data_IF_802209304141
#
_entry.id   IF_802209304141
#
_cell.length_a   1.000
_cell.length_b   1.000
_cell.length_c   1.000
_cell.angle_alpha   90.00
_cell.angle_beta   90.00
_cell.angle_gamma   90.00
#
_symmetry.space_group_name_H-M   'P 1'
#
loop_
_entity.id
_entity.type
_entity.pdbx_description
1 polymer ?
#
# COMPACT_ATOMS: atom_id res chain seq x y z
N UNK A 1 56.89 4.76 -40.75
CA UNK A 1 56.70 3.23 -39.81
C UNK A 1 55.30 4.16 -38.49
N UNK A 2 54.18 4.31 -39.39
CA UNK A 2 52.91 4.54 -38.32
C UNK A 2 51.47 4.54 -39.21
N UNK A 3 51.88 4.32 -40.39
CA UNK A 3 50.30 3.78 -40.52
C UNK A 3 49.82 2.71 -40.88
N UNK A 4 50.90 1.91 -40.67
CA UNK A 4 50.06 0.77 -40.46
C UNK A 4 49.26 -0.29 -39.22
N UNK A 5 49.39 0.48 -38.07
CA UNK A 5 48.74 0.54 -36.99
C UNK A 5 47.34 0.81 -36.67
N UNK A 6 46.75 2.14 -37.57
CA UNK A 6 45.72 2.26 -37.23
C UNK A 6 44.62 1.53 -38.25
N UNK A 7 45.25 1.10 -39.33
CA UNK A 7 44.38 0.31 -40.24
C UNK A 7 44.38 -1.38 -39.54
N UNK A 8 45.13 -1.76 -38.91
CA UNK A 8 44.60 -3.16 -38.04
C UNK A 8 43.39 -2.82 -36.38
N UNK A 9 43.53 -1.51 -36.24
CA UNK A 9 42.71 -1.14 -34.80
C UNK A 9 41.12 -0.88 -35.49
N UNK A 10 41.36 -0.76 -36.29
CA UNK A 10 40.53 0.19 -37.11
C UNK A 10 39.04 -1.20 -37.97
N UNK A 11 40.02 -2.38 -38.38
CA UNK A 11 39.26 -3.90 -38.71
C UNK A 11 39.06 -4.65 -37.57
N UNK A 12 40.04 -4.49 -36.21
CA UNK A 12 39.55 -5.17 -35.33
C UNK A 12 38.32 -4.73 -34.47
N UNK A 13 38.44 -3.88 -34.56
CA UNK A 13 36.46 -3.14 -33.63
C UNK A 13 35.67 -3.09 -34.77
N UNK A 14 35.93 -3.12 -36.05
CA UNK A 14 34.71 -3.39 -37.32
C UNK A 14 34.08 -4.36 -36.86
N UNK A 15 35.05 -5.54 -37.07
CA UNK A 15 34.08 -7.33 -36.91
C UNK A 15 33.95 -7.32 -35.75
N UNK A 16 34.67 -6.66 -34.14
CA UNK A 16 33.97 -6.96 -33.16
C UNK A 16 32.16 -6.23 -32.68
N UNK A 17 32.16 -4.92 -33.61
CA UNK A 17 30.48 -4.28 -33.67
C UNK A 17 29.75 -5.26 -34.31
N UNK A 18 30.47 -6.21 -35.39
CA UNK A 18 29.36 -6.78 -35.96
C UNK A 18 28.97 -8.07 -35.65
N UNK A 19 29.59 -8.85 -35.17
CA UNK A 19 29.71 -9.95 -34.48
C UNK A 19 28.64 -9.96 -32.98
N UNK A 20 28.83 -8.91 -31.90
CA UNK A 20 27.88 -8.22 -31.46
C UNK A 20 26.65 -7.87 -31.61
N UNK A 21 26.38 -7.53 -32.94
CA UNK A 21 25.09 -6.93 -33.69
C UNK A 21 24.51 -8.48 -33.89
N UNK A 22 25.17 -9.40 -34.42
CA UNK A 22 24.91 -10.66 -35.03
C UNK A 22 24.32 -11.36 -33.85
N UNK A 23 24.95 -11.39 -32.21
CA UNK A 23 24.48 -11.83 -31.48
C UNK A 23 22.89 -12.05 -30.28
N UNK A 24 22.76 -10.43 -30.48
CA UNK A 24 21.55 -9.81 -30.37
C UNK A 24 20.63 -9.72 -31.03
N UNK A 25 20.80 -10.26 -32.34
CA UNK A 25 19.47 -10.93 -33.35
C UNK A 25 18.58 -12.11 -32.61
N UNK A 26 19.79 -12.92 -32.50
CA UNK A 26 19.43 -14.78 -32.27
C UNK A 26 18.44 -14.93 -31.26
N UNK A 27 19.53 -13.68 -29.91
CA UNK A 27 18.53 -13.92 -28.56
C UNK A 27 17.45 -13.59 -27.79
N UNK A 28 16.99 -12.68 -28.70
CA UNK A 28 15.43 -12.18 -28.65
C UNK A 28 14.20 -12.97 -29.16
N UNK A 29 14.28 -14.05 -28.84
CA UNK A 29 13.23 -15.08 -29.48
C UNK A 29 12.07 -14.65 -28.58
N UNK A 30 11.05 -14.33 -29.17
CA UNK A 30 10.02 -13.89 -28.49
C UNK A 30 9.53 -15.12 -27.91
N UNK A 31 8.68 -15.02 -27.00
CA UNK A 31 7.60 -15.65 -26.52
C UNK A 31 6.55 -15.96 -26.52
N UNK A 32 5.61 -16.80 -26.72
CA UNK A 32 4.47 -16.45 -26.95
C UNK A 32 3.69 -17.57 -25.80
N UNK A 33 3.02 -16.88 -24.97
CA UNK A 33 2.21 -18.01 -24.25
C UNK A 33 0.95 -18.93 -24.98
N UNK A 34 0.15 -17.92 -25.07
CA UNK A 34 -1.13 -18.71 -25.97
C UNK A 34 -0.71 -18.34 -27.58
N UNK A 35 -0.08 -18.35 -28.50
CA UNK A 35 0.04 -18.84 -29.52
C UNK A 35 1.19 -19.47 -30.14
N UNK A 36 1.41 -18.82 -31.51
CA UNK A 36 2.73 -19.39 -32.10
C UNK A 36 3.57 -18.45 -32.87
N UNK A 37 4.94 -18.36 -32.82
CA UNK A 37 5.92 -17.76 -33.01
C UNK A 37 5.69 -17.43 -34.94
N UNK A 38 5.71 -16.58 -35.48
CA UNK A 38 5.68 -16.29 -37.07
C UNK A 38 6.17 -15.07 -37.52
N UNK A 39 7.67 -14.87 -38.22
CA UNK A 39 8.29 -13.95 -38.20
C UNK A 39 8.46 -12.49 -37.36
N UNK A 40 9.09 -13.62 -36.25
CA UNK A 40 9.20 -12.16 -34.78
C UNK A 40 8.17 -12.01 -34.09
N UNK A 41 7.15 -11.96 -34.84
CA UNK A 41 5.68 -11.86 -33.42
C UNK A 41 4.29 -12.45 -33.39
N UNK A 42 4.20 -12.93 -32.33
CA UNK A 42 3.01 -13.38 -31.92
C UNK A 42 1.73 -13.66 -32.60
N UNK A 43 1.42 -14.60 -32.94
CA UNK A 43 0.03 -14.86 -33.65
C UNK A 43 -0.62 -15.57 -32.59
N UNK A 44 -1.79 -15.10 -31.71
CA UNK A 44 -2.65 -15.79 -30.91
C UNK A 44 -3.53 -16.56 -30.72
N UNK A 45 -4.15 -17.59 -30.19
CA UNK A 45 -4.70 -18.32 -30.38
C UNK A 45 -6.07 -18.08 -30.03
N UNK A 46 -7.58 -18.06 -30.35
CA UNK A 46 -9.07 -17.48 -30.29
C UNK A 46 -8.95 -17.73 -28.94
N UNK A 47 -9.51 -16.41 -28.37
CA UNK A 47 -9.78 -16.25 -27.13
C UNK A 47 -8.45 -15.25 -26.15
N UNK A 48 -7.06 -14.94 -27.03
CA UNK A 48 -5.96 -14.17 -26.61
C UNK A 48 -5.83 -13.16 -26.89
N UNK A 49 -4.75 -12.19 -26.48
CA UNK A 49 -4.39 -11.15 -27.33
C UNK A 49 -3.40 -10.93 -26.27
N UNK A 50 -2.69 -9.74 -26.78
CA UNK A 50 -1.55 -8.80 -26.39
C UNK A 50 -0.12 -9.27 -27.53
N UNK A 51 0.77 -8.95 -26.72
CA UNK A 51 2.21 -8.75 -27.65
C UNK A 51 2.65 -10.33 -27.60
N UNK A 52 2.48 -11.11 -26.74
CA UNK A 52 2.53 -12.12 -25.99
C UNK A 52 1.17 -13.27 -25.93
N UNK A 53 0.52 -12.96 -26.26
CA UNK A 53 -0.78 -13.99 -26.36
C UNK A 53 -1.25 -13.84 -24.97
N UNK A 54 -0.57 -12.82 -23.90
CA UNK A 54 -1.26 -13.06 -22.44
C UNK A 54 -2.22 -12.75 -21.82
N UNK A 55 -2.81 -11.67 -22.73
CA UNK A 55 -4.35 -11.13 -22.02
C UNK A 55 -5.38 -12.32 -22.68
N UNK A 56 -6.13 -12.61 -22.01
CA UNK A 56 -7.16 -13.27 -22.50
C UNK A 56 -8.18 -12.50 -22.71
N UNK A 57 -9.20 -12.62 -24.01
CA UNK A 57 -10.52 -12.02 -24.11
C UNK A 57 -11.50 -12.50 -23.23
N UNK A 58 -12.40 -11.75 -22.98
CA UNK A 58 -13.43 -11.41 -22.11
C UNK A 58 -14.78 -11.23 -22.67
N UNK A 59 -15.56 -12.18 -23.27
CA UNK A 59 -16.24 -11.68 -24.41
C UNK A 59 -17.20 -12.25 -24.50
N UNK A 60 -18.53 -12.24 -24.14
CA UNK A 60 -19.96 -12.47 -23.67
C UNK A 60 -20.51 -13.50 -24.67
N UNK A 61 -20.14 -13.38 -26.00
CA UNK A 61 -20.20 -14.72 -27.10
C UNK A 61 -18.86 -15.12 -27.85
N UNK A 62 -19.24 -16.20 -28.49
CA UNK A 62 -18.10 -17.31 -29.07
C UNK A 62 -18.16 -16.10 -30.86
N UNK A 63 -19.03 -15.25 -30.65
CA UNK A 63 -19.36 -14.62 -32.09
C UNK A 63 -17.96 -13.07 -32.11
N UNK A 64 -17.58 -12.59 -33.38
CA UNK A 64 -16.01 -12.22 -33.58
C UNK A 64 -16.71 -11.40 -34.59
N UNK A 65 -16.63 -9.65 -34.17
CA UNK A 65 -16.53 -8.86 -35.60
C UNK A 65 -15.57 -9.71 -36.46
N UNK A 66 -15.26 -9.04 -37.68
CA UNK A 66 -14.52 -8.77 -38.80
C UNK A 66 -12.98 -8.97 -38.73
N UNK A 67 -12.82 -8.10 -38.02
CA UNK A 67 -11.90 -7.28 -37.35
C UNK A 67 -10.93 -8.35 -36.17
N UNK A 68 -11.81 -9.40 -35.59
CA UNK A 68 -10.89 -10.31 -34.47
C UNK A 68 -11.67 -9.54 -33.30
N UNK A 69 -12.33 -8.62 -33.15
CA UNK A 69 -12.89 -7.86 -31.82
C UNK A 69 -14.18 -8.80 -31.62
N UNK A 70 -14.40 -8.19 -30.27
CA UNK A 70 -15.93 -8.72 -29.87
C UNK A 70 -16.97 -8.70 -29.43
N UNK A 71 -18.00 -8.46 -29.89
CA UNK A 71 -19.45 -7.94 -30.18
C UNK A 71 -20.28 -7.42 -29.13
N UNK A 72 -19.69 -8.33 -28.00
CA UNK A 72 -20.26 -8.08 -26.46
C UNK A 72 -19.40 -8.56 -25.49
N UNK A 73 -18.72 -7.15 -24.97
CA UNK A 73 -17.60 -8.08 -23.53
C UNK A 73 -18.61 -7.98 -22.16
N UNK A 74 -18.00 -9.10 -21.44
CA UNK A 74 -18.48 -9.99 -20.25
C UNK A 74 -18.70 -8.81 -19.03
N UNK A 75 -19.60 -8.59 -18.29
CA UNK A 75 -19.78 -7.65 -17.00
C UNK A 75 -18.16 -7.24 -15.99
N UNK A 76 -17.78 -6.15 -16.39
CA UNK A 76 -16.76 -5.71 -15.51
C UNK A 76 -15.60 -5.97 -16.56
N UNK A 77 -15.75 -5.98 -18.32
CA UNK A 77 -14.16 -6.10 -18.87
C UNK A 77 -14.33 -4.82 -20.06
N UNK A 78 -13.98 -4.80 -20.65
CA UNK A 78 -13.82 -3.23 -21.83
C UNK A 78 -12.75 -3.56 -22.83
N UNK A 79 -12.27 -2.69 -23.69
CA UNK A 79 -11.69 -2.59 -24.73
C UNK A 79 -12.14 -3.26 -26.21
N UNK A 80 -11.60 -3.13 -26.62
CA UNK A 80 -12.09 -3.87 -28.57
C UNK A 80 -12.03 -5.22 -28.66
N UNK A 81 -11.46 -5.60 -27.55
CA UNK A 81 -11.30 -7.82 -27.34
C UNK A 81 -11.42 -7.86 -26.16
N UNK A 82 -12.50 -7.04 -25.73
CA UNK A 82 -12.88 -7.37 -24.10
C UNK A 82 -11.71 -7.58 -23.02
N UNK A 83 -10.54 -7.11 -23.67
CA UNK A 83 -8.79 -7.06 -22.47
C UNK A 83 -8.46 -6.38 -21.76
N UNK A 84 -9.63 -5.35 -21.53
CA UNK A 84 -9.10 -4.39 -19.89
C UNK A 84 -10.17 -4.37 -18.77
N UNK A 85 -9.50 -5.34 -17.83
CA UNK A 85 -10.51 -5.22 -16.47
C UNK A 85 -10.76 -3.70 -15.73
N UNK A 86 -12.17 -3.96 -15.81
CA UNK A 86 -13.01 -2.37 -15.32
C UNK A 86 -13.10 -3.43 -13.60
N UNK A 87 -12.75 -2.04 -13.00
CA UNK A 87 -12.19 -2.09 -11.28
C UNK A 87 -13.41 -0.70 -10.71
N UNK A 88 -14.21 -1.31 -9.96
CA UNK A 88 -15.30 -0.56 -9.45
C UNK A 88 -14.36 0.63 -8.58
N UNK A 89 -13.22 -0.26 -7.63
CA UNK A 89 -12.62 0.54 -7.08
C UNK A 89 -11.32 0.33 -6.92
N UNK A 90 -10.40 1.54 -7.05
CA UNK A 90 -8.94 1.36 -7.20
C UNK A 90 -8.23 1.32 -8.86
N UNK A 91 -7.56 0.26 -9.34
CA UNK A 91 -6.70 1.01 -10.37
C UNK A 91 -6.32 -0.73 -11.32
N UNK A 92 -6.44 -0.63 -12.80
CA UNK A 92 -6.14 -2.09 -13.49
C UNK A 92 -4.56 -2.32 -13.79
N UNK A 93 -4.25 -2.94 -13.68
CA UNK A 93 -3.06 -3.95 -13.86
C UNK A 93 -3.19 -4.27 -15.13
N UNK A 94 -2.42 -3.27 -16.08
CA UNK A 94 -2.61 -3.78 -17.65
C UNK A 94 -1.65 -4.76 -18.12
N UNK A 95 -1.06 -5.21 -17.51
CA UNK A 95 0.08 -6.39 -17.51
C UNK A 95 -1.05 -7.78 -17.58
N UNK A 96 -1.43 -7.52 -15.82
CA UNK A 96 -2.00 -9.09 -15.31
C UNK A 96 -3.56 -9.04 -15.41
N UNK A 97 -4.46 -8.24 -16.02
CA UNK A 97 -5.83 -8.51 -16.20
C UNK A 97 -6.75 -8.53 -14.63
N UNK A 98 -6.07 -7.68 -13.79
CA UNK A 98 -6.78 -7.86 -12.52
C UNK A 98 -6.76 -6.50 -11.72
N UNK A 99 -7.39 -6.46 -10.77
CA UNK A 99 -7.33 -4.85 -10.02
C UNK A 99 -6.58 -5.03 -8.91
N UNK A 100 -6.11 -4.05 -8.46
CA UNK A 100 -5.26 -3.39 -7.23
C UNK A 100 -6.51 -2.91 -6.57
N UNK A 101 -6.62 -3.99 -5.89
CA UNK A 101 -7.60 -3.43 -4.56
C UNK A 101 -7.24 -2.36 -3.34
N UNK A 102 -7.90 -1.34 -3.43
CA UNK A 102 -7.50 -0.49 -1.99
C UNK A 102 -8.00 -1.41 -1.08
N UNK A 103 -7.54 -1.39 0.15
CA UNK A 103 -7.65 -2.27 1.19
C UNK A 103 -9.15 -0.91 1.85
N UNK A 104 -10.06 -1.85 2.54
CA UNK A 104 -9.88 -2.77 2.73
C UNK A 104 -10.92 -3.85 1.78
N UNK A 105 -11.33 -3.24 0.60
CA UNK A 105 -11.81 -3.35 -0.67
C UNK A 105 -11.01 -5.11 -1.25
N UNK A 106 -11.77 -6.06 -1.56
CA UNK A 106 -11.30 -7.36 -2.37
C UNK A 106 -12.24 -8.00 -3.18
N UNK A 107 -11.97 -8.86 -4.32
CA UNK A 107 -12.78 -9.28 -4.92
C UNK A 107 -12.17 -9.37 -6.65
N UNK A 108 -12.86 -9.90 -7.89
CA UNK A 108 -11.99 -9.55 -8.99
C UNK A 108 -12.26 -7.83 -9.24
N UNK A 109 -13.10 -7.54 -9.47
CA UNK A 109 -13.43 -6.10 -9.79
C UNK A 109 -13.77 -5.11 -8.53
N UNK A 110 -12.76 -5.70 -7.39
CA UNK A 110 -12.58 -5.03 -6.14
C UNK A 110 -13.97 -4.09 -5.52
N UNK A 111 -15.20 -4.89 -5.92
CA UNK A 111 -16.39 -4.97 -5.36
C UNK A 111 -16.94 -5.58 -4.28
N UNK A 112 -16.47 -6.18 -3.57
CA UNK A 112 -16.27 -7.31 -2.75
C UNK A 112 -15.96 -6.32 -1.24
N UNK A 113 -16.66 -6.29 -0.21
CA UNK A 113 -16.27 -5.45 0.93
C UNK A 113 -17.29 -6.49 2.28
N UNK A 114 -16.31 -7.29 3.02
CA UNK A 114 -16.40 -7.94 3.70
C UNK A 114 -16.44 -7.22 5.53
N UNK A 115 -17.01 -7.35 6.57
CA UNK A 115 -17.29 -7.01 7.65
C UNK A 115 -15.79 -7.27 8.12
N UNK A 116 -15.07 -8.78 8.23
CA UNK A 116 -14.05 -9.10 8.63
C UNK A 116 -13.00 -8.64 8.14
N UNK A 117 -12.85 -8.30 6.79
CA UNK A 117 -11.84 -7.09 6.17
C UNK A 117 -11.98 -5.84 6.44
N UNK A 118 -12.96 -5.19 7.18
CA UNK A 118 -12.97 -4.02 7.42
C UNK A 118 -12.50 -4.36 8.52
N UNK A 119 -13.00 -4.78 9.62
CA UNK A 119 -12.44 -5.23 11.42
C UNK A 119 -10.62 -5.74 11.40
N UNK A 120 -10.66 -6.54 10.48
CA UNK A 120 -9.10 -6.90 10.17
C UNK A 120 -7.99 -5.45 10.18
N UNK A 121 -8.38 -4.51 8.87
CA UNK A 121 -7.72 -3.41 8.13
C UNK A 121 -7.95 -2.57 9.43
N UNK A 122 -9.15 -2.34 10.20
CA UNK A 122 -9.05 -1.13 11.34
C UNK A 122 -7.73 -1.82 12.47
N UNK A 123 -8.36 -3.10 12.88
CA UNK A 123 -7.81 -3.67 13.95
C UNK A 123 -6.08 -3.66 13.95
N UNK A 124 -5.93 -3.61 12.85
CA UNK A 124 -4.35 -3.85 12.43
C UNK A 124 -4.11 -2.19 12.18
N UNK A 125 -4.47 -1.59 12.13
CA UNK A 125 -4.30 -0.20 11.79
C UNK A 125 -4.18 0.46 12.96
N UNK A 126 -5.07 0.27 13.69
CA UNK A 126 -5.54 0.36 15.74
C UNK A 126 -3.81 -0.33 16.53
N UNK A 127 -3.29 -1.54 16.04
CA UNK A 127 -1.94 -1.88 16.57
C UNK A 127 -0.95 -1.30 15.80
N UNK A 128 -0.95 -0.81 14.77
CA UNK A 128 0.26 -0.15 14.20
C UNK A 128 0.14 1.46 14.64
N UNK A 129 -0.75 2.04 15.35
CA UNK A 129 -1.16 3.00 15.72
C UNK A 129 -0.62 3.20 17.34
N UNK A 130 -0.81 1.93 17.62
CA UNK A 130 0.14 1.22 19.09
C UNK A 130 0.18 2.28 20.35
N UNK A 131 0.87 1.96 21.18
CA UNK A 131 0.88 3.01 22.57
C UNK A 131 1.28 4.18 22.20
N UNK A 132 1.16 4.96 20.60
CA UNK A 132 0.90 6.20 21.03
C UNK A 132 -0.48 6.91 21.28
N UNK A 133 -1.39 6.34 21.26
CA UNK A 133 -2.51 7.10 21.94
C UNK A 133 -2.45 6.80 23.67
N UNK A 134 -1.53 5.97 24.32
CA UNK A 134 -1.16 5.98 25.42
C UNK A 134 -0.23 6.51 26.18
N UNK A 135 0.62 7.14 25.62
CA UNK A 135 2.03 7.67 25.75
C UNK A 135 1.40 9.17 25.50
N UNK A 136 0.36 9.57 24.86
CA UNK A 136 -0.38 10.80 24.91
C UNK A 136 -1.38 11.32 25.68
N UNK A 137 -1.78 9.98 26.25
CA UNK A 137 -2.72 10.40 27.59
C UNK A 137 -1.98 10.23 29.11
N UNK A 138 -0.84 9.63 29.00
CA UNK A 138 -0.19 9.42 30.12
C UNK A 138 0.68 10.63 30.66
N UNK A 139 1.01 11.84 30.38
CA UNK A 139 1.65 12.74 29.67
C UNK A 139 0.45 13.80 30.56
N UNK A 140 -1.12 13.51 30.21
CA UNK A 140 -2.03 14.49 30.42
C UNK A 140 -2.87 14.00 31.59
N UNK A 141 -2.23 12.52 31.98
CA UNK A 141 -2.83 12.24 33.24
C UNK A 141 -1.86 12.40 34.48
N UNK A 142 -0.24 12.38 34.39
CA UNK A 142 0.51 13.35 35.11
C UNK A 142 0.18 14.98 35.26
N UNK A 143 0.12 15.52 34.12
CA UNK A 143 -0.07 17.17 34.59
C UNK A 143 -1.47 17.22 35.49
N UNK A 144 -2.62 16.12 35.28
CA UNK A 144 -3.84 16.35 35.94
C UNK A 144 -3.65 15.75 37.46
N UNK A 145 -2.71 14.85 37.68
CA UNK A 145 -2.38 14.73 38.84
C UNK A 145 -2.00 15.35 39.96
N UNK A 146 -0.47 15.72 39.19
CA UNK A 146 0.31 17.34 39.52
C UNK A 146 -0.59 18.26 39.51
N UNK A 147 -1.61 18.95 38.86
CA UNK A 147 -2.51 19.87 39.41
C UNK A 147 -2.95 19.89 40.57
N UNK A 148 -4.00 18.37 40.40
CA UNK A 148 -4.71 17.94 42.02
C UNK A 148 -3.62 18.50 43.12
N UNK A 149 -2.47 17.73 42.78
CA UNK A 149 -1.46 17.21 44.31
C UNK A 149 -1.18 18.54 44.28
N UNK A 150 -0.78 19.70 43.59
CA UNK A 150 -0.73 21.02 44.07
C UNK A 150 -1.66 21.98 44.25
N UNK A 151 -2.90 21.68 44.21
CA UNK A 151 -4.35 22.10 44.87
C UNK A 151 -4.69 21.97 46.32
N UNK A 152 -4.10 20.97 46.56
CA UNK A 152 -4.46 20.26 48.27
C UNK A 152 -3.20 21.08 48.86
N UNK A 153 -2.18 20.54 48.30
CA UNK A 153 -0.86 21.38 48.82
C UNK A 153 -1.07 22.71 49.23
N UNK A 154 -1.67 23.69 48.76
CA UNK A 154 -1.90 24.66 48.91
C UNK A 154 -3.26 25.13 49.89
N UNK A 155 -4.16 24.20 49.59
CA UNK A 155 -5.19 24.45 50.81
C UNK A 155 -4.75 24.08 52.05
N UNK A 156 -4.02 22.68 52.68
CA UNK A 156 -3.83 22.42 53.55
C UNK A 156 -2.83 23.58 54.16
N UNK A 157 -1.59 24.35 53.31
CA UNK A 157 -0.49 25.95 53.80
C UNK A 157 -1.59 26.77 54.58
N UNK A 158 -3.16 26.98 53.66
CA UNK A 158 -3.72 27.66 54.10
C UNK A 158 -4.73 27.78 55.51
N UNK A 159 -4.90 26.18 55.86
CA UNK A 159 -5.75 26.23 56.97
C UNK A 159 -4.88 25.99 57.47
N UNK A 160 -3.61 25.68 57.44
CA UNK A 160 -2.38 25.82 59.02
C UNK A 160 -1.87 27.67 59.07
N UNK A 161 -1.99 28.22 57.94
CA UNK A 161 -1.40 29.34 58.49
C UNK A 161 -2.79 30.14 59.37
N UNK A 162 -3.98 29.69 58.78
CA UNK A 162 -5.23 30.10 59.98
C UNK A 162 -5.54 29.60 61.18
N UNK A 163 -4.90 28.34 61.16
CA UNK A 163 -5.05 28.09 63.09
C UNK A 163 -4.04 28.05 63.75
N UNK A 164 -2.95 28.78 62.82
CA UNK A 164 -1.44 28.92 63.64
C UNK A 164 -1.49 30.66 63.97
N UNK A 165 -2.39 31.07 63.15
CA UNK A 165 -2.81 32.90 64.25
C UNK A 165 -3.88 32.66 64.92
N UNK A 166 -4.48 31.54 65.17
CA UNK A 166 -4.94 31.15 66.65
C UNK A 166 -4.61 31.09 67.53
N UNK A 167 -3.75 30.57 67.55
CA UNK A 167 -2.41 29.89 68.63
C UNK A 167 -2.96 28.79 69.32
N UNK A 168 -3.21 27.61 67.87
CA UNK A 168 -3.30 26.59 68.07
C UNK A 168 -2.29 25.63 67.93
N UNK A 169 -1.14 24.78 68.56
CA UNK A 169 -0.52 24.05 68.15
C UNK A 169 -0.44 23.23 67.23
N UNK A 170 -0.47 23.30 65.66
CA UNK A 170 -1.19 22.45 64.89
C UNK A 170 0.07 21.53 63.93
N UNK A 171 -0.31 20.37 63.98
CA UNK A 171 0.84 19.21 63.37
C UNK A 171 0.11 18.95 62.06
N UNK A 172 1.19 19.31 60.94
CA UNK A 172 0.74 19.39 59.55
C UNK A 172 0.08 17.84 59.43
N UNK A 173 0.46 16.86 59.85
CA UNK A 173 -0.12 15.99 59.82
C UNK A 173 -1.45 15.68 59.95
N UNK A 174 -2.06 15.73 60.98
CA UNK A 174 -3.30 16.15 61.39
C UNK A 174 -4.16 16.72 60.50
N UNK A 175 -3.27 17.69 59.81
CA UNK A 175 -4.51 18.75 58.77
C UNK A 175 -4.63 17.87 57.96
N UNK A 176 -3.58 17.14 57.35
CA UNK A 176 -3.94 16.48 55.99
C UNK A 176 -4.33 15.09 56.24
N UNK A 177 -4.81 14.87 57.01
CA UNK A 177 -5.70 13.45 57.46
C UNK A 177 -7.44 13.84 57.63
N UNK A 178 -7.71 14.99 58.23
CA UNK A 178 -8.34 15.69 57.97
C UNK A 178 -9.07 16.61 56.52
N UNK A 179 -8.52 16.63 56.17
CA UNK A 179 -8.67 17.28 54.88
C UNK A 179 -8.84 16.38 53.23
N UNK A 180 -8.49 15.11 53.76
CA UNK A 180 -8.41 14.23 52.79
C UNK A 180 -9.71 13.34 52.97
N UNK A 181 -10.25 13.47 51.28
CA UNK A 181 -11.51 12.63 50.64
C UNK A 181 -11.59 11.53 51.63
N UNK A 182 -12.41 11.38 52.48
CA UNK A 182 -12.84 9.57 52.94
C UNK A 182 -13.73 8.73 51.40
N UNK A 183 -12.66 8.54 50.62
CA UNK A 183 -12.84 7.38 49.61
C UNK A 183 -13.92 6.48 50.26
N UNK A 184 -15.30 6.50 50.17
CA UNK A 184 -16.30 5.45 50.21
C UNK A 184 -16.29 4.23 49.20
#
# INVERSE_FOLDING_TARGET
MFIGWYLCFGYFFVVDLTEARRYRRDEQKIICLHGAERHGRCFCKDGYTGRHCEKRKHCNTFERQENSACVECEKGWSGEQCEQIECKRGESDQEKQKCICPKPYSGQHCESLTTADVYSYYNHMAFSLGPLGVITIIPMLIALYGCEYMARKRKIRRVESMLGDQHINVNRRVVSDLLEPKTV
#
